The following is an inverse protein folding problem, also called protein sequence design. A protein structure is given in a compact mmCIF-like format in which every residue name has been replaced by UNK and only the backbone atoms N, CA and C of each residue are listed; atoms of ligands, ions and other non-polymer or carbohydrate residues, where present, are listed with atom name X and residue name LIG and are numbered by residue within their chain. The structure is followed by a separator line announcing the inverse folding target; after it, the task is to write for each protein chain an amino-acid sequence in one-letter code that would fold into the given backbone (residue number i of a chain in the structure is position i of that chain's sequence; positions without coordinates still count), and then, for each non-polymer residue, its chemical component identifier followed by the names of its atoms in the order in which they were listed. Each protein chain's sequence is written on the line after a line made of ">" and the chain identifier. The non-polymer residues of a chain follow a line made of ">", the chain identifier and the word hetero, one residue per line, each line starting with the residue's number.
data_IF_985543165960
#
_entry.id   IF_985543165960
#
_cell.length_a   1.000
_cell.length_b   1.000
_cell.length_c   1.000
_cell.angle_alpha   90.00
_cell.angle_beta   90.00
_cell.angle_gamma   90.00
#
_symmetry.space_group_name_H-M   'P 1'
#
loop_
_entity.id
_entity.type
_entity.pdbx_description
1 polymer ?
#
# COMPACT_ATOMS: atom_id res chain seq x y z
N UNK A 1 -4.10 -7.84 17.06
CA UNK A 1 -3.16 -6.89 17.29
C UNK A 1 -2.43 -6.37 16.35
N UNK A 2 -2.84 -5.56 15.72
CA UNK A 2 -2.60 -5.07 14.16
C UNK A 2 -1.51 -4.89 13.66
N UNK A 3 -0.67 -5.71 13.19
CA UNK A 3 0.67 -5.75 12.49
C UNK A 3 0.62 -4.62 11.88
N UNK A 4 1.80 -3.80 11.86
CA UNK A 4 2.01 -2.33 11.20
C UNK A 4 3.16 -3.23 10.36
N UNK A 5 3.39 -3.60 9.62
CA UNK A 5 3.99 -3.64 8.29
C UNK A 5 4.51 -2.20 7.95
N UNK A 6 5.50 -0.98 8.42
CA UNK A 6 5.89 0.08 7.69
C UNK A 6 6.40 -0.50 6.52
N UNK A 7 5.94 -0.17 5.70
CA UNK A 7 6.75 0.47 4.16
C UNK A 7 7.93 1.26 4.82
N UNK A 8 9.28 1.01 4.24
CA UNK A 8 10.12 2.30 4.78
C UNK A 8 10.28 3.55 4.19
N UNK A 9 9.82 4.56 4.89
CA UNK A 9 9.37 6.03 4.77
C UNK A 9 10.89 6.45 3.82
N UNK A 10 10.46 7.50 2.57
CA UNK A 10 11.59 7.73 1.75
C UNK A 10 11.39 9.59 1.49
N UNK A 11 12.46 10.34 1.26
CA UNK A 11 12.30 11.51 1.28
C UNK A 11 12.91 11.67 -0.16
N UNK A 12 12.56 13.04 -0.93
CA UNK A 12 12.87 13.23 -1.78
C UNK A 12 13.43 14.79 -2.29
N UNK A 13 13.84 15.34 -2.82
CA UNK A 13 14.46 16.53 -3.55
C UNK A 13 13.86 16.92 -5.15
N UNK A 14 13.83 18.35 -4.94
CA UNK A 14 12.81 18.83 -6.31
C UNK A 14 13.45 18.57 -7.69
N UNK A 15 14.61 17.95 -7.55
CA UNK A 15 15.48 17.83 -8.89
C UNK A 15 14.44 17.09 -9.98
N UNK A 16 14.80 17.36 -11.35
CA UNK A 16 14.40 17.12 -12.30
C UNK A 16 15.54 17.21 -13.49
N UNK A 17 15.85 15.66 -14.11
CA UNK A 17 17.12 15.65 -14.91
C UNK A 17 16.26 16.19 -15.98
N UNK A 18 17.36 16.32 -17.08
CA UNK A 18 17.30 17.12 -18.35
C UNK A 18 16.31 15.92 -19.07
N UNK A 19 15.33 15.75 -20.00
CA UNK A 19 14.92 15.12 -20.74
C UNK A 19 13.87 13.81 -19.70
N UNK A 20 13.87 13.96 -18.83
CA UNK A 20 12.68 13.42 -17.74
C UNK A 20 11.40 13.52 -18.37
N UNK A 21 10.43 12.53 -18.59
CA UNK A 21 9.12 12.45 -18.91
C UNK A 21 8.06 11.63 -18.05
N UNK A 22 7.19 12.17 -17.73
CA UNK A 22 6.04 11.37 -16.94
C UNK A 22 5.21 11.02 -17.78
N UNK A 23 3.99 10.14 -17.52
CA UNK A 23 2.65 10.08 -19.26
C UNK A 23 2.25 10.75 -18.02
N UNK A 24 0.85 11.22 -18.77
CA UNK A 24 -0.22 12.51 -18.25
C UNK A 24 -0.98 11.79 -17.37
N UNK A 25 -0.96 12.63 -16.11
CA UNK A 25 -1.56 12.27 -14.46
C UNK A 25 -0.61 11.40 -13.78
N UNK A 26 0.44 11.13 -14.29
CA UNK A 26 0.91 10.76 -13.30
C UNK A 26 2.25 11.38 -12.77
N UNK A 27 2.37 11.46 -11.20
CA UNK A 27 3.18 12.40 -10.91
C UNK A 27 4.45 10.70 -10.21
N UNK A 28 5.50 11.38 -10.60
CA UNK A 28 6.92 10.18 -10.93
C UNK A 28 8.29 11.57 -10.39
N UNK A 29 8.76 10.53 -9.56
CA UNK A 29 9.82 11.27 -8.98
C UNK A 29 11.19 10.76 -9.44
N UNK A 30 11.95 11.24 -10.07
CA UNK A 30 13.65 10.76 -10.87
C UNK A 30 13.81 9.90 -9.61
N UNK A 31 14.50 9.01 -9.74
CA UNK A 31 15.41 7.79 -8.93
C UNK A 31 16.78 8.41 -7.80
N UNK A 32 17.18 9.57 -8.52
CA UNK A 32 18.50 10.31 -8.24
C UNK A 32 17.78 10.90 -7.33
N UNK A 33 16.52 11.83 -7.09
CA UNK A 33 16.09 12.35 -5.97
C UNK A 33 15.62 12.09 -5.07
N UNK A 34 15.45 10.27 -4.93
CA UNK A 34 15.16 9.73 -3.98
C UNK A 34 16.06 9.28 -2.74
N UNK A 35 15.52 9.09 -1.48
CA UNK A 35 16.37 8.65 -0.64
C UNK A 35 15.38 7.85 0.78
N UNK A 36 15.95 6.93 0.49
CA UNK A 36 14.75 5.30 1.83
C UNK A 36 16.18 6.01 3.16
N UNK A 37 16.61 6.62 3.53
CA UNK A 37 17.51 7.02 4.90
C UNK A 37 16.67 7.98 5.37
N UNK A 38 15.77 7.34 5.75
CA UNK A 38 14.83 7.93 6.49
C UNK A 38 14.56 6.80 7.74
N UNK A 39 14.42 7.22 8.83
CA UNK A 39 14.02 6.60 10.28
C UNK A 39 12.75 6.60 11.01
N UNK A 40 12.06 5.76 10.57
CA UNK A 40 10.36 5.75 11.35
C UNK A 40 10.68 4.43 12.77
N UNK A 41 10.12 5.69 13.74
CA UNK A 41 9.98 4.64 14.81
C UNK A 41 8.62 5.58 15.59
N UNK A 42 7.85 4.35 16.34
CA UNK A 42 7.03 5.24 17.46
C UNK A 42 7.04 4.42 18.61
N UNK A 43 6.18 5.21 19.33
CA UNK A 43 5.85 5.12 20.86
C UNK A 43 4.01 5.41 20.67
N UNK A 44 3.60 4.75 22.05
CA UNK A 44 2.18 5.10 22.39
C UNK A 44 1.99 5.49 23.98
N UNK A 45 1.70 6.76 23.94
CA UNK A 45 1.49 7.67 25.14
C UNK A 45 0.22 7.55 25.23
N UNK A 46 -0.34 7.60 26.83
CA UNK A 46 -1.45 7.72 26.93
C UNK A 46 -2.65 7.75 25.99
N UNK A 47 -2.84 6.37 25.41
CA UNK A 47 -3.27 5.58 24.19
C UNK A 47 -3.64 6.69 22.57
N UNK A 48 -2.13 7.57 22.60
CA UNK A 48 -2.47 8.27 21.62
C UNK A 48 -0.79 7.57 20.46
N UNK A 49 -0.71 7.86 19.32
CA UNK A 49 0.39 7.16 18.47
C UNK A 49 1.03 8.23 18.19
N UNK A 50 2.18 8.22 18.52
CA UNK A 50 3.18 9.10 17.99
C UNK A 50 4.57 8.55 17.05
N UNK A 51 4.63 8.84 16.10
CA UNK A 51 5.28 8.83 14.80
C UNK A 51 6.39 9.39 14.86
N UNK A 52 7.61 9.06 14.91
CA UNK A 52 9.25 10.17 14.81
C UNK A 52 9.75 9.48 13.29
N UNK A 53 10.09 10.45 12.46
CA UNK A 53 10.42 10.35 11.60
C UNK A 53 11.82 11.30 11.79
N UNK A 54 12.98 10.67 11.27
CA UNK A 54 14.38 11.32 11.14
C UNK A 54 14.47 10.79 9.81
N UNK A 55 14.84 11.96 9.07
CA UNK A 55 15.53 11.48 7.51
C UNK A 55 16.90 12.05 8.02
N UNK A 56 17.61 11.15 6.90
CA UNK A 56 19.23 11.96 7.11
C UNK A 56 19.37 12.56 7.06
N UNK A 57 20.40 13.28 8.12
CA UNK A 57 21.28 15.02 7.83
C UNK A 57 21.95 15.42 6.70
N UNK A 58 22.97 14.41 6.80
CA UNK A 58 23.34 14.71 5.34
C UNK A 58 23.50 14.20 4.28
N UNK A 59 22.21 13.99 3.79
CA UNK A 59 21.36 13.86 2.51
C UNK A 59 20.77 15.12 2.66
N UNK A 60 20.30 15.42 3.66
CA UNK A 60 19.75 16.82 3.37
C UNK A 60 20.67 18.09 3.57
N UNK A 61 21.49 18.17 4.12
CA UNK A 61 22.98 19.08 4.02
C UNK A 61 23.71 18.50 2.57
N UNK A 62 23.00 18.07 1.74
CA UNK A 62 24.37 17.96 0.54
C UNK A 62 23.69 19.26 -0.56
N UNK A 63 25.17 19.91 -0.70
CA UNK A 63 24.70 21.08 -1.86
C UNK A 63 24.10 20.82 -3.17
N UNK A 64 24.10 19.04 -3.31
CA UNK A 64 23.41 19.17 -4.66
C UNK A 64 22.22 18.96 -4.43
N UNK A 65 21.50 19.06 -3.34
CA UNK A 65 20.18 18.69 -3.21
C UNK A 65 19.54 20.50 -4.11
N UNK A 66 17.98 19.66 -4.26
CA UNK A 66 17.03 21.09 -5.02
C UNK A 66 16.03 21.39 -4.11
N UNK A 67 15.65 22.16 -3.29
CA UNK A 67 14.60 22.52 -2.33
C UNK A 67 13.62 22.89 -3.59
N UNK A 68 12.54 22.80 -2.64
CA UNK A 68 12.04 22.06 -1.55
C UNK A 68 12.09 20.35 -1.71
N UNK A 69 12.16 20.04 -0.39
CA UNK A 69 12.72 18.70 -0.36
C UNK A 69 11.39 18.15 0.39
N UNK A 70 10.40 16.54 0.05
CA UNK A 70 9.20 16.27 0.46
C UNK A 70 9.75 14.79 1.63
N UNK A 71 9.13 14.72 2.62
CA UNK A 71 9.18 13.50 3.36
C UNK A 71 8.06 12.06 3.31
N UNK A 72 8.18 11.48 2.72
CA UNK A 72 7.06 10.76 2.45
C UNK A 72 6.68 9.38 4.11
N UNK A 73 6.39 9.96 4.92
CA UNK A 73 5.34 8.97 5.64
C UNK A 73 4.53 8.12 5.18
N UNK A 74 5.07 6.52 4.69
CA UNK A 74 4.20 5.83 3.82
C UNK A 74 3.63 4.59 5.21
N UNK A 75 2.63 5.14 5.88
CA UNK A 75 2.13 4.36 6.73
C UNK A 75 0.97 3.49 6.06
N UNK A 76 1.04 1.98 5.61
CA UNK A 76 -0.10 0.85 5.52
C UNK A 76 -0.21 0.49 6.70
N UNK A 77 -1.48 0.56 7.23
CA UNK A 77 -2.34 0.33 8.10
C UNK A 77 -2.34 -1.21 6.86
N UNK A 78 -1.87 -2.24 7.01
CA UNK A 78 -1.87 -3.90 7.14
C UNK A 78 -3.44 -4.07 8.19
N UNK A 79 -4.57 -4.41 7.65
CA UNK A 79 -5.59 -4.89 7.98
C UNK A 79 -5.26 -6.32 8.21
N UNK A 80 -4.44 -6.69 9.48
CA UNK A 80 -4.19 -8.02 9.85
C UNK A 80 -5.78 -8.48 10.54
N UNK A 81 -6.91 -8.19 9.99
CA UNK A 81 -7.50 -9.38 10.39
C UNK A 81 -7.89 -10.49 9.53
N UNK A 82 -7.50 -11.85 10.45
CA UNK A 82 -8.13 -12.88 9.35
C UNK A 82 -9.85 -12.96 9.10
N UNK A 83 -10.57 -12.33 9.55
CA UNK A 83 -11.94 -12.14 8.88
C UNK A 83 -11.96 -11.89 7.53
N UNK A 84 -11.44 -11.66 6.70
CA UNK A 84 -11.46 -11.89 5.09
C UNK A 84 -10.59 -12.54 4.88
N UNK A 85 -11.17 -14.12 4.34
CA UNK A 85 -11.14 -15.05 3.26
C UNK A 85 -10.90 -14.49 1.58
N UNK A 86 -9.82 -14.34 1.38
CA UNK A 86 -9.70 -14.17 -0.19
C UNK A 86 -9.05 -15.11 -1.42
N UNK A 87 -9.42 -16.46 -1.48
CA UNK A 87 -8.56 -17.32 -1.74
C UNK A 87 -9.34 -16.64 -3.89
N UNK A 88 -8.05 -17.80 -4.43
CA UNK A 88 -8.28 -17.60 -5.95
C UNK A 88 -8.67 -18.80 -6.74
N UNK A 89 -9.89 -19.23 -7.26
CA UNK A 89 -9.78 -20.43 -8.15
C UNK A 89 -9.76 -20.61 -9.54
N UNK A 90 -8.63 -21.10 -9.92
CA UNK A 90 -8.00 -20.87 -11.56
C UNK A 90 -8.97 -22.48 -12.12
N UNK A 91 -9.11 -22.32 -13.33
CA UNK A 91 -9.66 -23.60 -13.93
C UNK A 91 -9.02 -24.24 -14.61
N UNK A 92 -7.63 -23.09 -14.67
CA UNK A 92 -6.32 -24.23 -15.35
C UNK A 92 -5.58 -25.04 -14.09
N UNK A 93 -5.90 -24.87 -13.03
CA UNK A 93 -5.69 -25.57 -11.53
C UNK A 93 -6.49 -26.05 -10.83
N UNK A 94 -7.88 -26.97 -11.12
CA UNK A 94 -8.93 -27.29 -10.68
C UNK A 94 -8.84 -27.80 -9.42
N UNK A 95 -8.18 -28.28 -8.66
CA UNK A 95 -7.56 -29.23 -7.70
C UNK A 95 -7.02 -27.76 -6.44
N UNK A 96 -6.63 -26.71 -6.66
CA UNK A 96 -6.06 -26.25 -5.72
C UNK A 96 -6.42 -24.50 -6.10
N UNK A 97 -6.16 -24.15 -4.49
CA UNK A 97 -6.76 -22.43 -4.44
C UNK A 97 -5.33 -21.41 -4.57
N UNK A 98 -5.51 -20.99 -5.25
CA UNK A 98 -4.16 -19.91 -4.73
C UNK A 98 -4.17 -18.44 -3.29
N UNK A 99 -4.58 -19.55 -2.33
CA UNK A 99 -4.75 -18.93 -0.54
C UNK A 99 -3.46 -18.06 -0.05
N UNK A 100 -2.15 -18.21 -0.76
CA UNK A 100 -1.17 -17.32 -0.59
C UNK A 100 -1.14 -16.24 -1.74
N UNK A 101 -1.63 -16.19 -2.71
CA UNK A 101 -1.17 -15.09 -3.74
C UNK A 101 -1.58 -13.64 -2.63
N UNK A 102 -1.12 -12.68 -3.74
CA UNK A 102 -1.11 -11.72 -3.40
C UNK A 102 -1.69 -10.32 -3.87
N UNK A 103 -3.20 -10.81 -4.84
CA UNK A 103 -3.87 -10.32 -5.54
C UNK A 103 -4.95 -11.08 -5.52
N UNK A 104 -6.10 -9.64 -5.62
CA UNK A 104 -7.24 -10.72 -6.38
C UNK A 104 -7.77 -10.65 -7.83
N UNK A 105 -7.62 -11.85 -8.32
CA UNK A 105 -7.33 -12.06 -9.78
C UNK A 105 -9.30 -12.22 -10.60
N UNK A 106 -9.19 -11.07 -11.08
CA UNK A 106 -10.14 -11.53 -12.17
C UNK A 106 -10.20 -11.65 -13.22
N UNK A 107 -10.96 -12.76 -13.98
CA UNK A 107 -10.42 -12.46 -15.72
C UNK A 107 -10.49 -14.07 -16.52
N UNK A 108 -10.26 -13.55 -17.74
CA UNK A 108 -9.97 -14.87 -19.11
C UNK A 108 -9.17 -15.11 -20.09
N UNK A 109 -8.16 -16.01 -19.78
CA UNK A 109 -6.68 -15.49 -20.50
C UNK A 109 -6.39 -17.06 -21.11
N UNK A 110 -6.34 -17.53 -22.54
CA UNK A 110 -5.78 -18.29 -23.02
C UNK A 110 -6.52 -19.89 -22.86
N UNK A 111 -7.80 -20.01 -22.13
CA UNK A 111 -8.64 -20.96 -21.85
C UNK A 111 -8.70 -21.33 -20.37
N UNK A 112 -7.52 -20.29 -19.76
CA UNK A 112 -7.33 -20.21 -18.12
C UNK A 112 -8.17 -19.24 -16.93
N UNK A 113 -9.17 -19.21 -16.23
CA UNK A 113 -10.56 -18.62 -15.90
C UNK A 113 -9.91 -18.26 -14.91
N UNK A 114 -9.20 -17.19 -13.87
CA UNK A 114 -9.55 -17.08 -12.68
C UNK A 114 -10.50 -16.31 -11.75
N UNK A 115 -10.90 -16.59 -10.46
CA UNK A 115 -12.16 -15.69 -10.28
C UNK A 115 -11.59 -15.93 -8.35
N UNK A 116 -11.77 -14.38 -8.01
CA UNK A 116 -11.43 -14.50 -6.64
C UNK A 116 -12.63 -14.83 -5.44
N UNK A 117 -12.60 -15.44 -4.61
CA UNK A 117 -13.52 -15.33 -3.61
C UNK A 117 -14.07 -14.50 -2.73
N UNK A 118 -14.58 -13.85 -2.30
CA UNK A 118 -14.25 -12.82 -0.99
C UNK A 118 -15.42 -12.80 0.10
N UNK A 119 -15.24 -12.91 1.29
CA UNK A 119 -15.80 -13.46 2.19
C UNK A 119 -15.59 -12.43 3.44
N UNK A 120 -16.35 -12.25 4.02
CA UNK A 120 -16.59 -11.59 4.95
C UNK A 120 -17.42 -11.78 6.47
N UNK A 121 -16.60 -11.66 7.89
CA UNK A 121 -17.35 -11.86 8.97
C UNK A 121 -18.15 -10.29 8.85
N UNK A 122 -19.33 -10.54 8.89
CA UNK A 122 -20.74 -9.92 9.35
C UNK A 122 -21.14 -9.97 10.63
N UNK A 123 -20.21 -10.64 11.80
CA UNK A 123 -21.14 -11.10 12.89
C UNK A 123 -21.32 -9.60 13.62
N UNK A 124 -20.15 -8.99 13.42
CA UNK A 124 -20.51 -7.71 14.05
C UNK A 124 -22.26 -6.38 13.96
N UNK A 125 -22.31 -6.74 12.73
CA UNK A 125 -23.76 -6.45 12.28
C UNK A 125 -24.83 -6.97 13.21
N UNK A 126 -25.55 -5.84 13.58
CA UNK A 126 -26.70 -6.55 14.51
C UNK A 126 -27.92 -7.00 13.48
N UNK A 127 -28.52 -8.17 14.12
CA UNK A 127 -29.30 -8.72 12.87
C UNK A 127 -30.79 -8.25 13.20
N UNK A 128 -31.20 -6.80 13.73
CA UNK A 128 -32.12 -5.41 13.35
C UNK A 128 -31.55 -4.55 12.33
N UNK A 129 -30.27 -4.57 12.59
CA UNK A 129 -29.53 -2.92 11.96
C UNK A 129 -30.35 -3.24 10.26
N UNK A 130 -30.55 -1.60 10.26
CA UNK A 130 -31.17 -1.27 8.99
C UNK A 130 -30.33 -0.52 8.19
N UNK A 131 -29.18 -1.18 7.10
CA UNK A 131 -28.26 -0.51 6.49
C UNK A 131 -28.42 0.48 5.29
N UNK A 132 -28.27 1.56 5.55
CA UNK A 132 -28.22 2.76 4.71
C UNK A 132 -27.53 3.02 3.54
N UNK A 133 -25.93 2.37 3.88
CA UNK A 133 -25.03 2.25 3.15
C UNK A 133 -24.48 1.52 3.10
N UNK A 134 -23.72 0.82 1.86
CA UNK A 134 -22.12 -0.13 2.26
C UNK A 134 -21.38 -0.05 0.85
N UNK A 135 -20.02 0.07 0.89
CA UNK A 135 -18.93 0.09 0.13
C UNK A 135 -17.93 -0.92 0.25
N UNK A 136 -17.08 -1.36 -0.97
CA UNK A 136 -16.42 -1.95 -1.45
C UNK A 136 -15.77 -1.23 -2.24
N UNK A 137 -14.17 -1.35 -1.70
CA UNK A 137 -13.47 -0.43 -2.04
C UNK A 137 -12.22 -1.39 -2.56
N UNK A 138 -12.22 -1.07 -4.36
CA UNK A 138 -10.48 -2.12 -4.22
C UNK A 138 -9.53 -1.36 -5.30
N UNK A 139 -8.30 -2.27 -4.77
CA UNK A 139 -7.29 -1.04 -5.54
C UNK A 139 -6.54 -1.56 -6.56
N UNK A 140 -6.39 -1.23 -8.25
CA UNK A 140 -5.75 -1.94 -9.25
C UNK A 140 -4.44 -0.98 -9.68
N UNK A 141 -3.57 -2.18 -9.29
CA UNK A 141 -2.40 -2.04 -9.83
C UNK A 141 -2.28 -1.87 -11.34
N UNK A 142 -1.91 -0.88 -11.91
CA UNK A 142 -1.46 -1.03 -13.58
C UNK A 142 0.63 -0.87 -13.44
N UNK A 143 0.64 -1.91 -13.83
CA UNK A 143 2.58 -2.30 -14.35
C UNK A 143 2.91 -1.49 -15.49
#
# INVERSE_FOLDING_TARGET
>A
MSDYITLKPYMYDSYVPEGFKTAEGITSVPEEAISYDVSLTYQIIDNELFLHLAPNKKWLEDSNRVYPITIDPTIVRIQSSDDVEDPNIRRGFPTQTGGNDLEIGGGASSGNVIRSLLKFDLSAIPVNASIESSSLNLWFFIY
#
